data_IF_716107368758
#
_entry.id   IF_716107368758
#
_cell.length_a   1.000
_cell.length_b   1.000
_cell.length_c   1.000
_cell.angle_alpha   90.00
_cell.angle_beta   90.00
_cell.angle_gamma   90.00
#
_symmetry.space_group_name_H-M   'P 1'
#
loop_
_entity.id
_entity.type
_entity.pdbx_description
1 polymer ?
#
# COMPACT_ATOMS: atom_id res chain seq x y z
N UNK A 1 -3.15 -42.66 5.99
CA UNK A 1 -2.80 -41.90 7.21
C UNK A 1 -1.50 -40.96 7.19
N UNK A 2 -1.81 -39.74 5.95
CA UNK A 2 -0.90 -38.82 6.19
C UNK A 2 -1.19 -37.60 7.20
N UNK A 3 -1.85 -37.62 8.49
CA UNK A 3 -2.34 -37.10 9.49
C UNK A 3 -0.95 -37.23 10.61
N UNK A 4 -0.03 -37.16 10.78
CA UNK A 4 0.67 -37.46 12.12
C UNK A 4 2.21 -36.58 12.03
N UNK A 5 2.65 -36.28 10.82
CA UNK A 5 3.90 -35.69 10.10
C UNK A 5 3.89 -34.11 9.80
N UNK A 6 3.06 -33.21 10.02
CA UNK A 6 2.74 -32.06 10.20
C UNK A 6 2.74 -31.63 11.94
N UNK A 7 2.52 -32.81 13.01
CA UNK A 7 2.93 -31.80 14.08
C UNK A 7 4.26 -31.77 14.65
N UNK A 8 4.83 -31.73 13.43
CA UNK A 8 6.60 -31.65 13.76
C UNK A 8 7.11 -30.21 14.17
N UNK A 9 5.90 -29.44 13.37
CA UNK A 9 6.64 -28.09 13.57
C UNK A 9 6.07 -27.47 14.82
N UNK A 10 5.06 -28.04 15.63
CA UNK A 10 5.06 -27.91 17.28
C UNK A 10 5.92 -28.16 18.01
N UNK A 11 7.14 -28.10 17.65
CA UNK A 11 8.33 -28.53 18.63
C UNK A 11 10.19 -27.65 18.50
N UNK A 12 9.51 -26.66 17.52
CA UNK A 12 10.88 -25.80 16.95
C UNK A 12 10.52 -24.01 18.32
N UNK A 13 9.64 -24.97 19.07
CA UNK A 13 9.56 -23.81 20.36
C UNK A 13 10.53 -24.06 21.34
N UNK A 14 11.90 -24.85 21.62
CA UNK A 14 12.41 -25.36 22.40
C UNK A 14 13.92 -25.43 22.43
N UNK A 15 14.58 -24.82 21.48
CA UNK A 15 15.53 -25.09 21.30
C UNK A 15 16.52 -23.33 21.70
N UNK A 16 15.69 -22.26 21.58
CA UNK A 16 16.64 -21.01 21.47
C UNK A 16 16.65 -20.42 22.81
N UNK A 17 15.54 -20.86 24.14
CA UNK A 17 16.21 -21.13 25.64
C UNK A 17 17.02 -21.37 26.22
N UNK A 18 18.91 -21.14 25.47
CA UNK A 18 19.81 -21.62 26.69
C UNK A 18 21.41 -20.85 26.26
N UNK A 19 21.36 -19.63 26.83
CA UNK A 19 22.71 -19.35 27.16
C UNK A 19 22.54 -17.78 26.47
N UNK A 20 23.03 -16.97 27.93
CA UNK A 20 22.99 -15.49 27.53
C UNK A 20 23.94 -14.27 26.87
N UNK A 21 23.18 -13.94 26.46
CA UNK A 21 23.85 -12.37 24.76
C UNK A 21 22.89 -11.38 25.30
N UNK A 22 23.42 -10.15 25.85
CA UNK A 22 22.98 -8.71 26.63
C UNK A 22 21.31 -8.90 25.41
N UNK A 23 20.27 -8.77 26.07
CA UNK A 23 18.84 -8.17 25.97
C UNK A 23 19.03 -6.80 25.30
N UNK A 24 19.31 -7.23 23.78
CA UNK A 24 18.56 -5.70 22.91
C UNK A 24 17.19 -5.76 23.05
N UNK A 25 16.07 -5.14 23.08
CA UNK A 25 14.99 -5.17 23.43
C UNK A 25 14.55 -5.65 21.77
N UNK A 26 14.44 -6.54 21.00
CA UNK A 26 13.89 -7.14 20.09
C UNK A 26 12.39 -6.72 20.20
N UNK A 27 12.07 -5.38 19.56
CA UNK A 27 10.69 -5.39 18.97
C UNK A 27 9.78 -6.35 18.33
N UNK A 28 8.55 -7.11 18.49
CA UNK A 28 8.10 -7.44 17.69
C UNK A 28 7.91 -7.14 16.49
N UNK A 29 7.62 -7.74 15.23
CA UNK A 29 7.13 -6.72 14.00
C UNK A 29 5.75 -6.51 13.65
N UNK A 30 4.93 -7.14 14.89
CA UNK A 30 3.98 -6.20 14.72
C UNK A 30 4.03 -5.07 15.55
N UNK A 31 4.67 -4.73 17.12
CA UNK A 31 4.89 -3.59 16.98
C UNK A 31 5.77 -2.58 16.19
N UNK A 32 6.22 -3.16 15.37
CA UNK A 32 7.18 -2.01 14.42
C UNK A 32 5.65 -1.49 13.41
N UNK A 33 5.19 -2.66 13.05
CA UNK A 33 4.21 -1.98 12.12
C UNK A 33 2.87 -1.21 12.65
N UNK A 34 2.55 -1.54 13.77
CA UNK A 34 1.76 -0.45 14.29
C UNK A 34 2.32 0.66 14.56
N UNK A 35 3.78 0.89 15.11
CA UNK A 35 4.15 2.02 15.09
C UNK A 35 4.34 3.04 13.79
N UNK A 36 4.84 1.60 12.56
CA UNK A 36 4.94 2.90 11.64
C UNK A 36 3.34 3.11 10.92
N UNK A 37 2.39 2.52 11.17
CA UNK A 37 1.04 3.09 11.15
C UNK A 37 0.82 3.89 11.93
N UNK A 38 0.43 4.18 13.09
CA UNK A 38 0.36 5.30 14.17
C UNK A 38 1.33 6.46 13.64
N UNK A 39 2.89 6.19 13.32
CA UNK A 39 3.11 7.84 12.82
C UNK A 39 2.74 8.02 11.44
N UNK A 40 2.95 6.77 10.61
CA UNK A 40 2.38 7.85 9.53
C UNK A 40 0.57 8.33 9.81
N UNK A 41 -0.05 7.63 10.26
CA UNK A 41 -1.17 8.13 10.80
C UNK A 41 -1.16 9.68 11.15
N UNK A 42 -0.55 9.98 12.16
CA UNK A 42 -0.19 11.11 12.89
C UNK A 42 0.86 12.41 11.96
N UNK A 43 0.67 12.05 10.53
CA UNK A 43 1.56 13.04 9.64
C UNK A 43 0.28 14.56 9.41
N UNK A 44 0.43 15.42 9.82
CA UNK A 44 -0.49 16.75 9.00
C UNK A 44 -0.33 16.69 7.40
N UNK A 45 -1.05 16.02 6.94
CA UNK A 45 -0.84 16.56 5.05
C UNK A 45 -2.25 17.13 5.22
N UNK A 46 -2.29 18.35 5.93
CA UNK A 46 -3.11 19.20 5.67
C UNK A 46 -2.84 20.39 4.96
N UNK A 47 -4.27 21.19 3.95
CA UNK A 47 -3.21 21.70 3.22
C UNK A 47 -2.75 23.00 3.59
N UNK A 48 -3.08 23.70 5.07
CA UNK A 48 -1.94 24.52 5.38
C UNK A 48 -0.85 24.33 5.76
N UNK A 49 -0.63 22.41 6.22
CA UNK A 49 0.54 22.36 6.22
C UNK A 49 1.60 21.58 4.87
N UNK A 50 0.94 21.78 3.93
CA UNK A 50 1.70 20.98 2.84
C UNK A 50 2.18 22.05 1.38
N UNK A 51 2.59 22.14 1.38
CA UNK A 51 3.59 22.43 0.50
C UNK A 51 3.55 21.63 -1.50
N UNK A 52 3.05 21.65 -1.84
CA UNK A 52 3.27 20.84 -3.63
C UNK A 52 3.59 21.57 -4.56
N UNK A 53 4.28 21.03 -4.96
CA UNK A 53 4.66 21.88 -6.04
C UNK A 53 5.63 20.85 -7.60
N UNK A 54 5.70 21.13 -8.39
CA UNK A 54 5.73 20.57 -9.75
C UNK A 54 6.63 21.62 -10.81
N UNK A 55 7.79 20.93 -11.02
CA UNK A 55 8.77 21.79 -11.98
C UNK A 55 7.76 22.57 -13.05
N UNK A 56 7.05 21.74 -14.20
CA UNK A 56 6.22 22.07 -15.47
C UNK A 56 4.88 22.31 -14.98
N UNK A 57 4.78 21.84 -14.06
CA UNK A 57 2.49 22.09 -14.05
C UNK A 57 2.06 22.76 -12.88
N UNK A 58 1.70 23.90 -12.57
CA UNK A 58 0.70 24.30 -11.64
C UNK A 58 -0.42 23.11 -11.17
N UNK A 59 -0.04 22.74 -9.36
CA UNK A 59 -0.55 21.92 -8.98
C UNK A 59 -1.86 22.65 -8.48
N UNK A 60 -3.22 22.44 -8.77
CA UNK A 60 -4.34 22.74 -8.01
C UNK A 60 -4.33 21.81 -6.80
N UNK A 61 -4.47 22.16 -5.61
CA UNK A 61 -4.90 21.91 -4.04
C UNK A 61 -6.09 21.72 -3.36
N UNK A 62 -7.12 22.25 -4.70
CA UNK A 62 -8.40 22.48 -4.78
C UNK A 62 -8.74 21.12 -5.35
N UNK A 63 -8.24 20.13 -5.83
CA UNK A 63 -8.71 18.63 -6.46
C UNK A 63 -8.79 17.74 -5.72
N UNK A 64 -9.66 17.63 -4.80
CA UNK A 64 -9.74 16.86 -3.27
C UNK A 64 -9.74 15.22 -3.64
N UNK A 65 -9.76 14.54 -5.11
CA UNK A 65 -9.36 13.53 -5.50
C UNK A 65 -8.04 12.99 -5.72
N UNK A 66 -7.24 14.43 -6.22
CA UNK A 66 -6.19 14.02 -6.34
C UNK A 66 -4.95 14.75 -4.89
N UNK A 67 -5.35 15.37 -4.20
CA UNK A 67 -4.71 15.14 -2.82
C UNK A 67 -5.17 14.15 -1.89
N UNK A 68 -6.33 13.63 -2.23
CA UNK A 68 -6.72 12.31 -1.26
C UNK A 68 -5.86 10.83 -1.95
N UNK A 69 -5.22 11.23 -3.29
CA UNK A 69 -4.45 9.97 -3.65
C UNK A 69 -3.01 10.57 -3.02
N UNK A 70 -2.52 11.71 -2.87
CA UNK A 70 -1.46 12.11 -2.74
C UNK A 70 -1.35 11.96 -1.40
N UNK A 71 -1.76 12.19 -0.42
CA UNK A 71 -2.27 11.89 0.79
C UNK A 71 -1.72 10.65 1.41
N UNK A 72 -2.54 9.61 0.64
CA UNK A 72 -2.62 7.91 0.53
C UNK A 72 -0.97 7.58 0.10
N UNK A 73 -0.75 8.23 -0.86
CA UNK A 73 1.02 8.30 -1.16
C UNK A 73 2.08 8.28 -0.34
N UNK A 74 1.69 9.12 0.39
CA UNK A 74 2.61 10.16 1.55
C UNK A 74 2.83 8.91 2.28
N UNK A 75 1.22 8.32 3.17
CA UNK A 75 1.21 7.77 3.97
C UNK A 75 1.84 6.35 3.79
N UNK A 76 1.54 5.38 2.46
CA UNK A 76 2.22 4.51 2.65
C UNK A 76 3.67 4.87 2.36
N UNK A 77 4.17 5.70 1.60
CA UNK A 77 6.05 5.89 1.73
C UNK A 77 6.24 6.25 2.85
N UNK A 78 5.73 7.07 4.05
CA UNK A 78 6.23 6.58 5.49
C UNK A 78 6.09 5.15 6.37
N UNK A 79 5.36 4.47 5.98
CA UNK A 79 4.98 3.19 6.08
C UNK A 79 6.59 2.33 6.17
N UNK A 80 5.88 2.39 4.42
CA UNK A 80 7.20 1.75 4.00
C UNK A 80 8.86 1.74 4.17
N UNK A 81 8.92 2.98 4.47
CA UNK A 81 10.26 4.03 4.86
C UNK A 81 10.67 3.56 6.04
N UNK A 82 9.38 3.26 6.99
CA UNK A 82 10.01 2.76 8.38
C UNK A 82 10.46 1.33 8.69
N UNK A 83 9.65 0.46 7.81
CA UNK A 83 9.50 -0.70 7.86
C UNK A 83 11.01 -1.18 6.99
N UNK A 84 11.57 -0.16 6.35
CA UNK A 84 13.04 -0.50 5.65
C UNK A 84 14.26 0.26 6.22
N UNK A 85 14.31 0.83 6.85
CA UNK A 85 15.76 1.23 7.98
C UNK A 85 15.40 0.51 9.03
N UNK A 86 14.53 -0.51 9.56
CA UNK A 86 14.48 -0.92 10.67
C UNK A 86 14.74 -2.47 10.81
N UNK A 87 15.61 -3.33 9.50
CA UNK A 87 16.38 -4.29 9.56
C UNK A 87 16.99 -4.93 8.37
N UNK A 88 18.44 -5.01 9.24
CA UNK A 88 19.34 -6.14 8.58
C UNK A 88 18.66 -7.25 8.44
N UNK A 89 17.61 -8.10 7.66
CA UNK A 89 17.57 -9.40 7.54
C UNK A 89 15.90 -9.11 7.04
N UNK A 90 14.89 -8.64 6.75
CA UNK A 90 13.60 -8.72 6.54
C UNK A 90 13.75 -7.81 4.79
N UNK A 91 13.41 -8.44 4.04
CA UNK A 91 12.60 -7.54 2.36
C UNK A 91 11.59 -8.33 3.07
N UNK A 92 9.96 -7.20 2.46
CA UNK A 92 8.71 -7.28 2.75
C UNK A 92 8.52 -7.79 1.33
N UNK A 93 8.60 -9.02 1.22
CA UNK A 93 9.27 -9.78 -0.59
C UNK A 93 7.20 -9.87 -0.88
N UNK A 94 6.11 -9.69 -0.21
CA UNK A 94 5.06 -10.00 -0.80
C UNK A 94 3.85 -9.76 0.14
N UNK A 95 3.26 -8.99 -0.12
CA UNK A 95 2.00 -8.16 0.24
C UNK A 95 1.23 -9.33 1.36
N UNK A 96 1.19 -10.50 0.87
CA UNK A 96 0.35 -11.65 1.78
C UNK A 96 1.03 -11.57 3.28
N UNK A 97 2.36 -10.92 3.42
CA UNK A 97 2.94 -10.93 5.07
C UNK A 97 2.26 -10.13 5.85
N UNK A 98 1.89 -9.24 5.45
CA UNK A 98 0.95 -7.83 6.05
C UNK A 98 -1.04 -8.48 6.17
N UNK A 99 -0.78 -9.24 5.51
CA UNK A 99 -2.33 -9.91 5.81
C UNK A 99 -2.11 -10.76 6.87
N UNK A 100 -1.37 -11.95 6.96
CA UNK A 100 -0.97 -12.81 8.08
C UNK A 100 -0.85 -11.63 9.08
N UNK A 101 0.30 -11.00 8.99
CA UNK A 101 0.53 -10.01 10.06
C UNK A 101 -0.57 -9.64 11.02
N UNK A 102 -1.42 -8.97 10.32
CA UNK A 102 -2.62 -8.66 10.67
C UNK A 102 -3.64 -9.60 11.20
N UNK A 103 -3.74 -10.70 10.81
CA UNK A 103 -4.38 -11.82 11.26
C UNK A 103 -3.53 -12.61 12.47
N UNK A 104 -1.92 -12.71 13.16
CA UNK A 104 -1.52 -13.27 13.76
C UNK A 104 -1.65 -11.87 15.14
N UNK A 105 -2.21 -10.38 14.65
CA UNK A 105 -2.23 -9.56 15.92
C UNK A 105 -3.70 -9.69 16.11
N UNK A 106 -4.66 -10.06 14.90
CA UNK A 106 -6.19 -10.14 15.69
C UNK A 106 -6.01 -11.03 16.63
N UNK A 107 -5.08 -12.42 16.09
CA UNK A 107 -4.76 -13.58 17.27
C UNK A 107 -4.23 -13.47 18.61
N UNK A 108 -3.55 -12.08 18.40
CA UNK A 108 -2.62 -11.73 20.25
C UNK A 108 -3.66 -10.94 21.13
N UNK A 109 -4.62 -11.24 20.97
CA UNK A 109 -5.57 -10.89 21.41
C UNK A 109 -5.77 -9.83 22.94
N UNK A 110 -6.50 -8.58 22.65
CA UNK A 110 -7.34 -8.15 23.24
C UNK A 110 -8.25 -6.40 22.86
N UNK A 111 -9.37 -7.40 22.27
CA UNK A 111 -10.75 -6.54 22.69
C UNK A 111 -12.08 -7.78 22.66
N UNK A 112 -12.54 -7.53 23.55
CA UNK A 112 -13.86 -8.23 23.85
C UNK A 112 -14.51 -9.53 22.77
N UNK A 113 -14.25 -10.54 22.26
CA UNK A 113 -14.98 -11.15 21.48
C UNK A 113 -15.88 -12.15 21.50
N UNK A 114 -16.29 -11.64 23.31
CA UNK A 114 -17.72 -12.09 23.69
C UNK A 114 -18.92 -11.32 23.66
N UNK A 115 -18.83 -10.15 22.77
CA UNK A 115 -19.78 -9.18 22.95
C UNK A 115 -20.62 -9.00 21.01
N UNK A 116 -19.11 -9.61 20.48
CA UNK A 116 -19.21 -9.33 18.42
C UNK A 116 -18.64 -9.79 18.45
N UNK A 117 -18.63 -11.19 17.02
CA UNK A 117 -17.63 -11.80 16.32
C UNK A 117 -16.79 -10.49 15.81
N UNK A 118 -15.30 -10.72 16.12
CA UNK A 118 -14.68 -10.03 15.55
C UNK A 118 -14.74 -10.13 14.02
N UNK A 119 -15.07 -8.68 13.62
CA UNK A 119 -15.33 -8.39 12.18
C UNK A 119 -14.01 -8.12 11.49
N UNK A 120 -13.05 -8.45 10.99
CA UNK A 120 -12.13 -8.10 10.19
C UNK A 120 -12.45 -7.42 9.09
N UNK A 121 -13.09 -7.02 8.63
CA UNK A 121 -13.60 -6.04 7.33
C UNK A 121 -13.62 -4.55 8.40
N UNK A 122 -14.23 -4.38 9.36
CA UNK A 122 -14.22 -3.32 10.53
C UNK A 122 -13.32 -2.94 11.39
N UNK A 123 -12.64 -3.88 11.24
CA UNK A 123 -10.96 -3.50 11.91
C UNK A 123 -10.45 -2.98 10.65
N UNK A 124 -10.07 -4.17 9.55
CA UNK A 124 -9.17 -3.29 8.64
C UNK A 124 -9.59 -1.86 8.08
N UNK A 125 -11.44 -1.18 8.28
CA UNK A 125 -11.53 0.21 8.16
C UNK A 125 -10.87 0.86 8.86
N UNK A 126 -11.37 0.81 9.97
CA UNK A 126 -11.34 1.65 10.92
C UNK A 126 -10.00 1.95 11.75
N UNK A 127 -9.48 0.81 11.42
CA UNK A 127 -7.70 0.93 12.08
C UNK A 127 -6.70 1.39 11.55
N UNK A 128 -7.13 1.21 9.66
CA UNK A 128 -6.36 1.13 8.70
C UNK A 128 -6.82 2.15 7.67
N UNK A 129 -7.87 2.00 7.03
CA UNK A 129 -8.15 2.84 6.04
C UNK A 129 -8.40 4.10 6.56
N UNK A 130 -9.44 3.85 7.58
CA UNK A 130 -10.01 5.74 7.91
C UNK A 130 -8.53 6.45 8.39
N UNK A 131 -7.87 5.83 9.19
CA UNK A 131 -6.76 6.77 9.94
C UNK A 131 -5.43 7.02 9.27
N UNK A 132 -5.42 6.33 8.12
CA UNK A 132 -4.35 6.69 7.29
C UNK A 132 -4.82 7.44 5.68
N UNK A 133 -6.21 7.68 5.97
CA UNK A 133 -7.35 8.21 5.08
C UNK A 133 -7.17 7.29 3.40
N UNK A 134 -7.24 5.61 3.40
CA UNK A 134 -6.49 4.99 2.34
C UNK A 134 -8.03 5.07 1.01
N UNK A 135 -8.92 5.87 1.69
CA UNK A 135 -10.02 5.24 0.97
C UNK A 135 -10.41 6.30 -0.59
N UNK A 136 -9.41 7.37 -1.17
CA UNK A 136 -9.49 7.82 -2.59
C UNK A 136 -8.70 6.43 -3.13
N UNK A 137 -7.47 6.02 -2.57
CA UNK A 137 -6.40 5.28 -3.18
C UNK A 137 -7.37 3.86 -3.34
N UNK A 138 -8.14 3.29 -2.61
CA UNK A 138 -9.01 2.12 -2.77
C UNK A 138 -10.16 2.30 -3.65
N UNK A 139 -10.77 3.51 -3.27
CA UNK A 139 -11.62 3.44 -4.53
C UNK A 139 -11.06 3.66 -6.39
N UNK A 140 -10.03 4.27 -6.04
CA UNK A 140 -9.17 4.71 -7.42
C UNK A 140 -8.35 3.53 -8.29
N UNK A 141 -7.97 2.88 -7.58
CA UNK A 141 -7.40 1.41 -8.14
C UNK A 141 -8.05 0.42 -9.06
N UNK A 142 -9.37 -0.35 -8.37
CA UNK A 142 -10.22 -0.87 -9.89
C UNK A 142 -10.40 -0.10 -10.74
N UNK A 143 -10.60 1.15 -10.75
CA UNK A 143 -10.46 2.09 -11.89
C UNK A 143 -9.06 2.03 -13.15
N UNK A 144 -7.94 1.69 -12.47
CA UNK A 144 -7.53 1.30 -12.86
C UNK A 144 -6.90 -0.15 -13.37
N UNK A 145 -7.45 -0.84 -12.68
CA UNK A 145 -8.32 -2.03 -13.27
C UNK A 145 -8.47 -2.29 -14.03
N UNK A 146 -9.37 -1.90 -14.46
CA UNK A 146 -10.30 -1.90 -15.57
C UNK A 146 -9.87 -1.03 -16.86
N UNK A 147 -8.97 0.09 -16.55
CA UNK A 147 -7.94 0.63 -17.70
C UNK A 147 -7.48 -0.32 -17.65
N UNK A 148 -6.76 -0.92 -17.47
CA UNK A 148 -6.06 -1.93 -17.98
C UNK A 148 -6.05 -3.38 -18.32
N UNK A 149 -7.02 -3.64 -17.87
CA UNK A 149 -7.56 -4.82 -18.71
C UNK A 149 -8.71 -4.18 -20.08
N UNK A 150 -9.51 -3.25 -20.47
CA UNK A 150 -9.75 -2.61 -21.41
C UNK A 150 -8.77 -2.25 -22.72
N UNK A 151 -7.23 -2.85 -22.35
CA UNK A 151 -6.44 -3.15 -23.35
C UNK A 151 -5.98 -4.61 -24.05
N UNK A 152 -6.37 -4.28 -25.41
CA UNK A 152 -5.96 -6.13 -25.79
C UNK A 152 -4.15 -6.26 -25.70
N UNK A 153 -3.77 -7.27 -25.17
CA UNK A 153 -2.74 -7.88 -25.04
C UNK A 153 -1.99 -6.38 -23.89
N UNK A 154 -2.94 -6.25 -23.16
CA UNK A 154 -2.57 -5.89 -21.56
C UNK A 154 -0.95 -6.27 -21.05
N UNK A 155 -0.95 -8.04 -20.71
CA UNK A 155 -0.12 -8.90 -20.25
C UNK A 155 1.69 -8.39 -21.09
N UNK A 156 1.42 -8.82 -22.17
CA UNK A 156 2.67 -8.56 -23.29
C UNK A 156 3.25 -6.95 -22.62
N UNK A 157 2.09 -6.20 -22.53
CA UNK A 157 2.51 -5.14 -22.49
C UNK A 157 3.23 -4.27 -21.32
N UNK A 158 2.90 -4.87 -20.19
CA UNK A 158 3.03 -5.17 -18.80
C UNK A 158 4.91 -5.79 -18.48
N UNK A 159 4.47 -6.67 -18.96
CA UNK A 159 6.03 -7.27 -19.59
C UNK A 159 6.98 -7.09 -20.41
N UNK A 160 6.56 -6.12 -21.28
CA UNK A 160 7.49 -4.70 -21.95
C UNK A 160 7.94 -3.99 -21.06
N UNK A 161 7.33 -4.00 -20.44
CA UNK A 161 7.53 -2.59 -19.37
C UNK A 161 8.58 -3.05 -18.09
N UNK A 162 8.37 -4.21 -17.58
CA UNK A 162 9.26 -4.72 -17.24
C UNK A 162 10.68 -5.33 -17.46
N UNK A 163 10.47 -5.84 -18.76
CA UNK A 163 11.89 -6.05 -19.28
C UNK A 163 12.59 -4.75 -19.64
N UNK A 164 13.42 -4.12 -18.58
CA UNK A 164 14.09 -3.51 -18.68
C UNK A 164 15.50 -4.09 -18.19
N UNK A 165 16.18 -3.68 -19.10
CA UNK A 165 17.98 -4.49 -19.12
C UNK A 165 19.09 -3.73 -18.32
N UNK A 166 18.56 -2.40 -17.78
CA UNK A 166 19.37 -1.06 -17.10
C UNK A 166 19.59 -1.32 -15.68
N UNK A 167 18.69 -2.54 -14.87
CA UNK A 167 19.11 -3.26 -13.32
C UNK A 167 18.39 -2.15 -12.25
N UNK A 168 18.37 -0.79 -12.68
CA UNK A 168 17.30 -0.17 -11.79
C UNK A 168 15.65 0.00 -11.65
N UNK A 169 15.45 -1.28 -12.27
CA UNK A 169 13.52 -1.18 -12.22
C UNK A 169 13.35 -0.81 -13.42
N UNK A 170 11.72 -0.37 -13.93
CA UNK A 170 11.51 0.06 -15.03
C UNK A 170 11.34 1.48 -14.95
N UNK A 171 11.90 2.21 -15.38
CA UNK A 171 11.25 3.45 -16.30
C UNK A 171 10.14 3.96 -16.40
N UNK A 172 9.24 4.64 -15.30
CA UNK A 172 7.77 5.17 -15.26
C UNK A 172 7.62 6.20 -16.11
N UNK A 173 8.97 6.98 -16.37
CA UNK A 173 8.68 8.25 -16.93
C UNK A 173 7.04 9.09 -16.54
N UNK A 174 6.75 9.65 -15.63
CA UNK A 174 5.79 9.98 -15.07
C UNK A 174 4.26 9.18 -15.33
N UNK A 175 4.03 8.20 -15.72
CA UNK A 175 3.33 7.61 -16.93
C UNK A 175 3.25 7.44 -18.74
N UNK A 176 4.04 8.45 -18.79
CA UNK A 176 4.21 8.45 -20.17
C UNK A 176 4.48 6.83 -21.00
N UNK A 177 5.03 5.85 -20.07
CA UNK A 177 5.90 4.66 -20.93
C UNK A 177 4.71 3.87 -20.81
N UNK A 178 3.19 3.78 -19.51
CA UNK A 178 2.21 3.51 -20.20
C UNK A 178 0.98 3.73 -21.21
N UNK A 179 1.36 5.36 -21.35
CA UNK A 179 0.74 5.66 -22.58
C UNK A 179 1.73 5.16 -24.26
N UNK A 180 2.28 5.49 -24.01
CA UNK A 180 3.31 4.51 -25.08
C UNK A 180 3.31 3.66 -25.15
N UNK A 181 2.90 2.29 -24.39
CA UNK A 181 2.11 0.80 -24.45
C UNK A 181 1.09 0.95 -24.70
N UNK A 182 0.03 2.00 -24.78
CA UNK A 182 -1.52 1.81 -25.34
C UNK A 182 -2.40 1.78 -24.17
N UNK A 183 -1.88 2.38 -22.71
CA UNK A 183 -2.68 2.04 -21.73
C UNK A 183 -3.71 4.00 -21.83
N UNK A 184 -4.59 4.26 -21.63
CA UNK A 184 -5.38 5.13 -21.66
C UNK A 184 -4.95 6.16 -20.58
N UNK A 185 -5.28 7.10 -20.21
CA UNK A 185 -5.30 8.45 -19.32
C UNK A 185 -6.60 8.22 -18.60
N UNK A 186 -6.48 7.37 -17.30
CA UNK A 186 -7.65 7.57 -16.63
C UNK A 186 -8.17 9.27 -15.99
N UNK A 187 -6.97 9.65 -15.66
CA UNK A 187 -7.29 11.15 -14.93
C UNK A 187 -6.72 11.90 -15.98
N UNK A 188 -7.31 13.18 -16.71
CA UNK A 188 -6.79 14.02 -17.45
C UNK A 188 -6.31 15.36 -17.11
N UNK A 189 -6.51 15.67 -15.73
CA UNK A 189 -6.19 16.87 -15.43
C UNK A 189 -4.48 16.81 -15.71
N UNK A 190 -3.48 17.61 -15.27
CA UNK A 190 -2.12 17.89 -15.49
C UNK A 190 -1.41 17.22 -14.69
N UNK A 191 -2.05 17.58 -13.23
CA UNK A 191 -1.82 17.02 -12.03
C UNK A 191 -1.01 15.84 -12.02
N UNK A 192 -2.45 14.93 -12.36
CA UNK A 192 -2.07 13.44 -12.23
C UNK A 192 -0.80 13.01 -13.31
N UNK A 193 -0.59 13.41 -13.78
CA UNK A 193 0.44 13.30 -14.73
C UNK A 193 2.30 13.79 -14.59
N UNK A 194 1.99 14.83 -13.67
CA UNK A 194 3.04 15.29 -13.05
C UNK A 194 3.84 14.79 -12.44
N UNK A 195 5.13 15.00 -11.76
CA UNK A 195 5.81 14.43 -11.00
C UNK A 195 5.99 15.90 -9.67
N UNK A 196 5.70 15.31 -8.65
CA UNK A 196 5.15 16.31 -7.46
C UNK A 196 6.62 16.20 -6.54
N UNK A 197 6.80 17.05 -5.72
CA UNK A 197 7.60 17.42 -4.78
C UNK A 197 6.51 17.80 -3.84
N UNK A 198 6.37 17.50 -2.22
CA UNK A 198 6.02 18.01 -1.35
C UNK A 198 6.77 18.14 -0.15
N UNK A 199 6.74 18.87 0.59
CA UNK A 199 7.21 19.73 1.59
C UNK A 199 6.19 19.84 2.57
N UNK A 200 6.90 19.18 4.36
CA UNK A 200 5.66 19.42 5.54
C UNK A 200 7.09 19.58 6.38
N UNK A 201 6.38 19.87 7.33
CA UNK A 201 7.27 20.38 8.60
C UNK A 201 7.82 19.14 8.64
N UNK A 202 7.21 18.08 8.67
CA UNK A 202 8.14 16.54 9.07
C UNK A 202 8.51 15.94 7.75
N UNK A 203 8.36 15.83 6.51
CA UNK A 203 8.50 15.15 5.43
C UNK A 203 9.05 16.16 4.45
N UNK A 204 10.24 16.01 3.47
CA UNK A 204 10.49 16.13 2.31
C UNK A 204 10.39 15.03 1.24
N UNK A 205 9.33 15.13 0.85
CA UNK A 205 9.22 13.92 -0.56
C UNK A 205 9.27 15.15 -1.58
N UNK A 206 10.23 14.12 -2.59
CA UNK A 206 10.38 14.46 -3.99
C UNK A 206 10.01 12.91 -4.86
N UNK A 207 9.38 13.38 -5.66
CA UNK A 207 9.22 12.03 -6.63
C UNK A 207 9.79 12.52 -7.94
N UNK A 208 10.89 11.92 -8.53
CA UNK A 208 12.05 11.95 -9.16
C UNK A 208 10.86 11.25 -10.66
N UNK A 209 10.56 10.29 -10.99
CA UNK A 209 9.84 9.62 -12.42
C UNK A 209 8.70 9.13 -12.10
N UNK A 210 7.53 9.37 -11.20
CA UNK A 210 6.33 8.87 -10.55
C UNK A 210 5.35 9.24 -9.97
N UNK A 211 4.58 9.60 -11.13
CA UNK A 211 3.31 10.67 -10.69
C UNK A 211 2.13 9.22 -10.07
N UNK A 212 1.14 10.52 -10.15
CA UNK A 212 0.13 9.57 -9.25
C UNK A 212 -0.36 8.74 -10.71
N UNK A 213 -0.72 8.96 -11.67
CA UNK A 213 -1.21 8.17 -12.68
C UNK A 213 -0.15 6.60 -13.12
N UNK A 214 1.64 7.46 -12.90
CA UNK A 214 2.08 6.16 -13.45
C UNK A 214 2.06 5.35 -11.82
N UNK A 215 1.92 5.70 -10.79
CA UNK A 215 1.64 4.99 -9.46
C UNK A 215 0.94 4.00 -9.68
N UNK A 216 -0.13 4.64 -10.22
CA UNK A 216 -1.30 3.61 -10.09
C UNK A 216 -1.54 2.35 -11.07
N UNK A 217 -0.77 2.23 -12.17
CA UNK A 217 -0.48 1.79 -13.16
C UNK A 217 0.50 0.62 -12.51
N UNK A 218 1.86 1.28 -12.24
CA UNK A 218 2.89 0.24 -11.43
C UNK A 218 2.12 -0.08 -10.26
N UNK A 219 1.24 -0.08 -9.65
CA UNK A 219 0.31 -1.15 -9.00
C UNK A 219 0.19 -2.08 -9.63
N UNK A 220 -0.88 -2.12 -10.25
CA UNK A 220 -1.51 -2.93 -10.80
C UNK A 220 -0.42 -4.19 -12.11
N UNK A 221 0.33 -3.02 -12.43
CA UNK A 221 1.74 -4.61 -13.35
C UNK A 221 2.66 -5.15 -12.11
N UNK A 222 2.70 -4.42 -11.19
CA UNK A 222 3.51 -4.97 -9.93
C UNK A 222 2.66 -6.43 -9.33
N UNK A 223 1.49 -6.17 -9.29
CA UNK A 223 0.77 -7.16 -8.87
C UNK A 223 0.16 -8.41 -10.21
N UNK A 224 0.63 -7.83 -11.43
CA UNK A 224 0.86 -8.90 -12.52
C UNK A 224 1.89 -9.56 -12.39
N UNK A 225 3.03 -8.93 -12.42
CA UNK A 225 4.42 -9.72 -11.89
C UNK A 225 4.39 -10.68 -10.33
N UNK A 226 3.72 -10.48 -9.61
CA UNK A 226 3.35 -11.40 -7.75
C UNK A 226 2.35 -12.51 -8.62
N UNK A 227 1.70 -12.32 -9.78
CA UNK A 227 0.34 -13.17 -9.91
C UNK A 227 -0.96 -13.13 -9.21
N UNK A 228 -0.43 -11.71 -8.49
CA UNK A 228 -2.13 -11.58 -7.97
C UNK A 228 -3.10 -10.56 -8.22
N UNK A 229 -2.51 -10.06 -9.54
CA UNK A 229 -3.39 -9.36 -9.85
C UNK A 229 -5.61 -9.28 -9.43
N UNK A 230 -5.91 -10.39 -10.14
CA UNK A 230 -7.21 -10.63 -10.05
C UNK A 230 -7.78 -10.92 -8.57
N UNK A 231 -7.16 -11.59 -7.40
CA UNK A 231 -6.98 -11.66 -6.21
C UNK A 231 -7.07 -10.41 -5.14
N UNK A 232 -6.14 -9.81 -5.50
CA UNK A 232 -6.37 -7.90 -5.00
C UNK A 232 -7.12 -6.79 -6.11
N UNK A 233 -7.99 -7.55 -6.86
CA UNK A 233 -9.01 -6.69 -7.34
C UNK A 233 -10.42 -7.32 -6.60
N UNK A 234 -10.35 -8.62 -6.16
CA UNK A 234 -11.65 -8.76 -5.47
C UNK A 234 -11.25 -8.28 -3.76
N UNK A 235 -10.25 -8.41 -3.33
CA UNK A 235 -9.86 -7.41 -1.94
C UNK A 235 -10.56 -6.05 -2.04
N UNK A 236 -9.83 -5.52 -3.06
CA UNK A 236 -10.14 -4.01 -3.40
C UNK A 236 -12.09 -3.54 -3.08
N UNK A 237 -12.41 -4.63 -4.28
CA UNK A 237 -13.51 -4.70 -4.51
C UNK A 237 -14.53 -4.82 -3.44
N UNK A 238 -14.12 -6.02 -2.32
CA UNK A 238 -15.08 -6.26 -1.04
C UNK A 238 -14.46 -4.73 -0.27
N UNK A 239 -13.44 -4.35 0.09
CA UNK A 239 -13.50 -3.35 0.84
C UNK A 239 -14.14 -2.28 0.16
N UNK A 240 -14.22 -1.70 -0.92
CA UNK A 240 -15.16 -0.76 -1.40
C UNK A 240 -16.75 -1.06 -1.16
N UNK A 241 -16.95 -1.88 -0.83
CA UNK A 241 -18.85 -2.56 -0.43
C UNK A 241 -18.55 -2.02 1.01
N UNK A 242 -17.30 -2.40 1.78
CA UNK A 242 -17.59 -2.21 3.23
C UNK A 242 -17.54 -0.54 3.32
N UNK A 243 -16.92 0.26 2.80
CA UNK A 243 -16.96 1.35 2.54
C UNK A 243 -18.10 2.39 2.48
N UNK A 244 -19.03 1.45 1.01
CA UNK A 244 -19.87 2.15 1.28
C UNK A 244 -21.27 1.65 1.88
N UNK A 245 -21.12 0.61 2.72
CA UNK A 245 -22.13 0.38 3.46
C UNK A 245 -21.90 1.48 4.99
N UNK A 246 -20.74 1.59 4.74
CA UNK A 246 -20.20 2.91 6.15
C UNK A 246 -20.89 4.03 5.94
N UNK A 247 -20.93 4.53 4.38
CA UNK A 247 -21.39 6.08 4.44
C UNK A 247 -22.93 6.04 4.20
N UNK A 248 -23.34 4.93 3.93
CA UNK A 248 -24.47 4.73 4.17
C UNK A 248 -25.30 4.69 5.66
N UNK A 249 -24.18 4.12 6.44
CA UNK A 249 -24.96 3.99 7.82
C UNK A 249 -24.78 5.44 8.87
N UNK A 250 -23.73 6.05 7.88
CA UNK A 250 -23.52 7.23 8.70
C UNK A 250 -24.28 8.69 8.26
N UNK A 251 -24.65 8.59 7.30
CA UNK A 251 -26.08 9.59 6.64
C UNK A 251 -25.46 10.69 6.31
#
# INVERSE_FOLDING_TARGET
MKKFFAVCICVAAAVLLISPAAVAEERSLADVLVYAIEDAAELDLSRDNMEVESYNVDISTKDEKFMGLLRAKLRLARIFNELSYQEEGFSFRKGYELVRLLMEAAESGSHDIAGSPFNLGDYIVFQIILPLELEPLIRELPVYYDAVMSVDDWEEKFELILDTDDGWGPQLSRGKTFHLAGFPKVNKKKEYHAAVHVETDDIYYSEGDSSIEAWLYSFWMRRYDEGSIHIVKTVLDWLNDRLDELEDAVG
#
